data_IF_207784926800
#
_entry.id   IF_207784926800
#
_cell.length_a   1.000
_cell.length_b   1.000
_cell.length_c   1.000
_cell.angle_alpha   90.00
_cell.angle_beta   90.00
_cell.angle_gamma   90.00
#
_symmetry.space_group_name_H-M   'P 1'
#
loop_
_entity.id
_entity.type
_entity.pdbx_description
1 polymer ?
#
# COMPACT_ATOMS: atom_id res chain seq x y z
N UNK A 1 -13.59 -13.54 -28.23
CA UNK A 1 -12.65 -14.29 -28.24
C UNK A 1 -11.87 -13.96 -28.64
N UNK A 2 -10.71 -14.21 -27.67
CA UNK A 2 -9.36 -13.69 -28.50
C UNK A 2 -8.87 -14.48 -29.46
N UNK A 3 -8.22 -14.11 -30.62
CA UNK A 3 -7.90 -13.98 -31.91
C UNK A 3 -6.67 -15.44 -31.53
N UNK A 4 -6.62 -16.08 -32.25
CA UNK A 4 -5.07 -16.95 -32.00
C UNK A 4 -3.99 -16.23 -32.39
N UNK A 5 -4.01 -15.02 -32.55
CA UNK A 5 -2.95 -14.31 -33.10
C UNK A 5 -2.67 -13.29 -31.55
N UNK A 6 -3.43 -13.19 -31.42
CA UNK A 6 -3.39 -12.20 -29.93
C UNK A 6 -3.08 -13.38 -28.44
N UNK A 7 -3.53 -14.42 -28.43
CA UNK A 7 -3.51 -15.75 -27.54
C UNK A 7 -1.81 -15.98 -27.44
N UNK A 8 -1.22 -15.93 -29.05
CA UNK A 8 0.40 -15.98 -29.04
C UNK A 8 1.28 -14.84 -28.93
N UNK A 9 0.80 -13.79 -28.99
CA UNK A 9 1.30 -12.48 -28.23
C UNK A 9 1.43 -12.59 -26.68
N UNK A 10 0.26 -12.73 -25.97
CA UNK A 10 0.61 -12.87 -24.97
C UNK A 10 0.70 -14.22 -24.19
N UNK A 11 1.25 -15.13 -25.21
CA UNK A 11 1.93 -16.25 -24.68
C UNK A 11 3.40 -15.93 -24.68
N UNK A 12 3.67 -15.26 -25.57
CA UNK A 12 5.65 -14.96 -25.69
C UNK A 12 5.80 -13.71 -24.40
N UNK A 13 4.90 -12.70 -24.22
CA UNK A 13 4.49 -11.74 -23.35
C UNK A 13 4.76 -12.27 -21.49
N UNK A 14 4.18 -13.71 -21.31
CA UNK A 14 3.89 -14.36 -20.16
C UNK A 14 2.44 -14.31 -19.63
N UNK A 15 1.96 -13.48 -19.98
CA UNK A 15 0.71 -12.96 -19.68
C UNK A 15 -0.31 -13.64 -20.08
N UNK A 16 -0.42 -14.88 -19.71
CA UNK A 16 -1.68 -16.07 -20.21
C UNK A 16 -1.78 -16.61 -18.52
N UNK A 17 -2.92 -17.10 -18.09
CA UNK A 17 -3.48 -17.92 -17.07
C UNK A 17 -3.02 -19.29 -17.40
N UNK A 18 -2.59 -20.21 -16.12
CA UNK A 18 -2.02 -21.44 -16.50
C UNK A 18 -2.55 -22.39 -17.75
N UNK A 19 -3.97 -22.15 -17.20
CA UNK A 19 -4.79 -22.89 -18.10
C UNK A 19 -4.69 -22.76 -19.50
N UNK A 20 -5.15 -21.21 -20.02
CA UNK A 20 -4.77 -21.09 -20.88
C UNK A 20 -3.32 -21.29 -21.85
N UNK A 21 -2.23 -21.31 -21.21
CA UNK A 21 -1.20 -21.66 -21.51
C UNK A 21 -0.72 -23.16 -21.96
N UNK A 22 -1.44 -23.82 -20.92
CA UNK A 22 -1.20 -25.63 -21.15
C UNK A 22 -2.28 -25.86 -22.58
N UNK A 23 -3.32 -25.13 -22.89
CA UNK A 23 -4.17 -25.55 -23.75
C UNK A 23 -3.09 -24.95 -25.24
N UNK A 24 -2.54 -23.41 -25.00
CA UNK A 24 -1.38 -22.98 -26.17
C UNK A 24 -0.32 -24.43 -26.56
N UNK A 25 0.22 -24.78 -25.25
CA UNK A 25 1.33 -25.88 -25.49
C UNK A 25 1.13 -26.92 -25.87
N UNK A 26 -0.25 -27.24 -26.00
CA UNK A 26 -0.92 -28.44 -26.24
C UNK A 26 -1.38 -28.48 -28.32
N UNK A 27 -1.55 -26.82 -28.46
CA UNK A 27 -2.18 -27.01 -30.26
C UNK A 27 -0.49 -26.54 -30.32
N UNK A 28 0.62 -25.91 -29.68
CA UNK A 28 1.99 -25.82 -30.45
C UNK A 28 2.43 -27.03 -30.31
N UNK A 29 2.50 -28.41 -29.78
CA UNK A 29 2.66 -29.18 -29.85
C UNK A 29 1.82 -30.23 -31.39
N UNK A 30 0.51 -29.86 -31.32
CA UNK A 30 0.23 -30.01 -32.58
C UNK A 30 -0.22 -29.27 -33.89
N UNK A 31 0.26 -27.85 -33.91
CA UNK A 31 -0.07 -27.69 -35.29
C UNK A 31 1.36 -26.89 -35.76
N UNK A 32 1.61 -27.60 -36.67
CA UNK A 32 3.12 -26.54 -36.99
C UNK A 32 2.77 -25.38 -37.90
N UNK A 33 1.63 -24.72 -38.24
CA UNK A 33 1.52 -23.44 -38.58
C UNK A 33 1.22 -22.30 -37.39
N UNK A 34 1.12 -23.25 -36.11
CA UNK A 34 1.21 -22.01 -35.06
C UNK A 34 2.78 -22.37 -35.22
N UNK A 35 3.33 -23.32 -34.66
CA UNK A 35 4.80 -23.09 -34.35
C UNK A 35 5.53 -22.40 -35.27
N UNK A 36 5.51 -22.11 -36.71
CA UNK A 36 6.01 -21.27 -37.47
C UNK A 36 5.67 -19.74 -36.98
N UNK A 37 4.56 -19.06 -37.01
CA UNK A 37 4.15 -18.40 -36.67
C UNK A 37 4.75 -17.94 -35.21
N UNK A 38 4.71 -18.60 -34.00
CA UNK A 38 5.80 -18.53 -33.30
C UNK A 38 6.91 -17.70 -33.68
N UNK A 39 7.95 -18.79 -34.00
CA UNK A 39 9.19 -18.74 -34.48
C UNK A 39 9.22 -17.45 -35.10
N UNK A 40 8.38 -16.81 -36.08
CA UNK A 40 8.71 -15.74 -36.78
C UNK A 40 8.35 -14.44 -35.65
N UNK A 41 7.38 -14.66 -34.58
CA UNK A 41 7.19 -13.43 -33.90
C UNK A 41 8.76 -13.23 -32.97
N UNK A 42 9.07 -14.61 -32.60
CA UNK A 42 10.08 -14.20 -31.45
C UNK A 42 11.33 -13.90 -32.44
N UNK A 43 11.97 -14.34 -33.80
CA UNK A 43 12.69 -13.84 -34.82
C UNK A 43 12.59 -12.27 -34.46
N UNK A 44 11.45 -11.41 -34.76
CA UNK A 44 11.11 -10.16 -35.02
C UNK A 44 11.18 -9.56 -33.31
N UNK A 45 10.43 -10.39 -32.73
CA UNK A 45 11.51 -9.45 -30.92
C UNK A 45 12.85 -9.73 -31.13
N UNK A 46 13.76 -10.52 -31.52
CA UNK A 46 14.74 -10.84 -31.28
C UNK A 46 15.38 -9.53 -32.24
N UNK A 47 15.05 -9.49 -33.86
CA UNK A 47 15.88 -8.36 -34.62
C UNK A 47 15.62 -6.76 -34.16
N UNK A 48 14.13 -6.51 -33.37
CA UNK A 48 13.67 -5.52 -32.38
C UNK A 48 14.59 -5.08 -31.72
N UNK A 49 15.17 -6.37 -30.62
CA UNK A 49 15.55 -5.75 -29.53
C UNK A 49 17.16 -5.59 -29.88
N UNK A 50 17.68 -6.25 -30.83
CA UNK A 50 19.08 -6.21 -31.28
C UNK A 50 19.20 -4.65 -31.62
N UNK A 51 18.04 -3.77 -32.62
CA UNK A 51 18.28 -2.71 -33.21
C UNK A 51 18.16 -1.68 -31.64
N UNK A 52 17.73 -2.06 -31.18
CA UNK A 52 16.97 -1.15 -30.32
C UNK A 52 18.87 -1.00 -29.43
N UNK A 53 19.07 -2.66 -28.99
CA UNK A 53 20.78 -2.04 -28.13
C UNK A 53 21.54 -1.28 -28.53
N UNK A 54 21.86 -1.53 -30.07
CA UNK A 54 22.20 -0.49 -30.81
C UNK A 54 22.14 0.91 -31.21
N UNK A 55 21.02 0.91 -30.60
CA UNK A 55 20.19 2.51 -30.57
C UNK A 55 20.84 3.27 -28.59
N UNK A 56 20.95 2.30 -27.97
CA UNK A 56 21.43 3.06 -26.69
C UNK A 56 22.81 3.54 -26.62
N UNK A 57 22.98 4.97 -27.39
CA UNK A 57 24.03 5.10 -27.23
C UNK A 57 25.03 5.18 -26.18
N UNK A 58 26.38 5.26 -26.18
CA UNK A 58 27.38 4.80 -25.75
C UNK A 58 27.05 5.00 -23.53
N UNK A 59 27.23 4.85 -23.01
CA UNK A 59 27.22 5.10 -21.59
C UNK A 59 25.82 5.16 -20.88
N UNK A 60 24.77 4.65 -21.76
CA UNK A 60 23.03 4.60 -21.40
C UNK A 60 23.14 4.03 -19.91
N UNK A 61 23.40 2.68 -19.77
CA UNK A 61 23.35 1.80 -18.87
C UNK A 61 24.05 3.01 -17.37
N UNK A 62 24.88 3.59 -17.56
CA UNK A 62 25.24 4.69 -16.72
C UNK A 62 24.58 5.55 -16.70
N UNK A 63 23.83 6.49 -17.29
CA UNK A 63 22.85 7.40 -17.33
C UNK A 63 21.60 6.47 -16.60
N UNK A 64 20.92 5.37 -16.86
CA UNK A 64 19.96 4.59 -15.95
C UNK A 64 20.02 4.61 -15.05
N UNK A 65 21.03 4.05 -14.38
CA UNK A 65 22.36 3.71 -13.08
C UNK A 65 21.58 5.12 -12.54
N UNK A 66 22.56 6.04 -12.83
CA UNK A 66 22.62 7.30 -11.96
C UNK A 66 20.96 7.78 -11.99
N UNK A 67 20.11 7.52 -12.77
CA UNK A 67 18.87 7.88 -12.37
C UNK A 67 18.12 7.09 -11.73
N UNK A 68 18.23 6.25 -11.63
CA UNK A 68 18.02 5.12 -10.66
C UNK A 68 18.20 5.07 -9.49
N UNK A 69 19.23 5.58 -9.28
CA UNK A 69 20.24 5.91 -7.31
C UNK A 69 19.79 7.46 -7.19
N UNK A 70 19.77 8.73 -8.22
CA UNK A 70 19.25 9.85 -8.10
C UNK A 70 17.29 9.59 -7.64
N UNK A 71 16.38 8.40 -7.58
CA UNK A 71 14.97 8.35 -7.69
C UNK A 71 15.35 7.28 -6.06
N UNK A 72 16.15 6.62 -6.15
CA UNK A 72 16.26 6.49 -4.72
C UNK A 72 16.18 7.08 -3.55
N UNK A 73 17.13 8.06 -3.38
CA UNK A 73 17.13 9.45 -2.96
C UNK A 73 15.23 9.89 -2.51
N UNK A 74 15.24 9.06 -1.38
CA UNK A 74 13.45 9.84 -1.53
C UNK A 74 13.10 11.28 -0.94
N UNK A 75 12.46 11.91 -1.41
CA UNK A 75 11.89 13.13 -1.21
C UNK A 75 11.36 13.30 0.52
N UNK A 76 11.12 12.56 0.88
CA UNK A 76 11.01 12.48 2.91
C UNK A 76 11.73 12.73 4.03
N UNK A 77 13.04 12.29 3.80
CA UNK A 77 13.59 12.56 5.03
C UNK A 77 13.65 13.90 5.89
N UNK A 78 13.58 14.89 4.67
CA UNK A 78 13.46 16.45 5.11
C UNK A 78 11.90 16.42 6.06
N UNK A 79 11.51 15.87 5.33
CA UNK A 79 9.58 16.80 5.63
C UNK A 79 9.27 15.76 7.11
N UNK A 80 9.85 14.45 6.80
CA UNK A 80 9.64 13.11 8.31
C UNK A 80 10.20 13.63 9.59
N UNK A 81 11.55 14.47 9.34
CA UNK A 81 12.36 14.95 10.42
C UNK A 81 11.34 15.90 11.32
N UNK A 82 10.71 16.82 10.10
CA UNK A 82 10.07 18.06 10.54
C UNK A 82 9.25 17.82 11.49
N UNK A 83 8.31 17.02 11.39
CA UNK A 83 6.41 16.28 11.66
C UNK A 83 6.82 15.76 12.48
N UNK A 84 8.01 14.78 12.60
CA UNK A 84 8.29 14.29 14.09
C UNK A 84 8.39 14.89 15.03
N UNK A 85 8.97 16.08 14.77
CA UNK A 85 9.52 16.91 15.69
C UNK A 85 8.56 17.36 16.60
N UNK A 86 7.33 18.28 15.65
CA UNK A 86 6.06 18.63 15.99
C UNK A 86 5.38 18.09 16.33
N UNK A 87 5.18 16.48 16.01
CA UNK A 87 4.16 15.06 16.44
C UNK A 87 4.92 14.89 18.00
N UNK A 88 6.02 15.19 18.60
CA UNK A 88 6.24 14.44 20.29
C UNK A 88 6.30 16.03 20.53
N UNK A 89 5.95 16.89 20.03
CA UNK A 89 5.69 18.15 20.96
C UNK A 89 4.49 18.40 21.54
N UNK A 90 3.49 18.05 20.31
CA UNK A 90 2.18 17.97 20.33
C UNK A 90 1.42 16.76 21.21
N UNK A 91 2.12 15.60 21.01
CA UNK A 91 2.02 14.75 22.03
C UNK A 91 2.13 14.75 23.62
N UNK A 92 3.43 15.12 23.33
CA UNK A 92 3.29 15.82 25.33
C UNK A 92 2.57 16.61 25.83
N UNK A 93 2.21 17.95 24.93
CA UNK A 93 1.34 18.63 25.02
C UNK A 93 0.15 18.21 25.41
N UNK A 94 -0.04 17.53 24.47
CA UNK A 94 -1.66 16.93 24.52
C UNK A 94 -1.96 15.87 26.09
N UNK A 95 -0.86 15.02 25.91
CA UNK A 95 -0.51 14.06 27.39
C UNK A 95 -1.11 14.64 28.70
N UNK A 96 0.00 16.05 28.60
CA UNK A 96 0.21 16.96 29.83
C UNK A 96 -1.79 17.18 30.24
N UNK A 97 -1.95 18.07 28.87
CA UNK A 97 -3.11 18.46 29.12
C UNK A 97 -4.62 17.61 29.74
N UNK A 98 -4.29 16.63 29.08
CA UNK A 98 -5.36 15.41 29.27
C UNK A 98 -5.25 15.07 30.87
N UNK A 99 -3.41 15.17 31.41
CA UNK A 99 -3.64 14.35 32.97
C UNK A 99 -4.13 15.84 33.93
N UNK A 100 -3.81 16.81 33.13
CA UNK A 100 -4.54 18.30 34.11
C UNK A 100 -5.85 17.72 33.87
N UNK A 101 -6.36 17.75 32.51
CA UNK A 101 -7.81 18.11 32.99
C UNK A 101 -8.51 16.43 33.78
N UNK A 102 -7.83 15.51 33.73
CA UNK A 102 -8.15 14.48 34.73
C UNK A 102 -7.81 14.58 36.10
N UNK A 103 -7.63 15.30 36.56
CA UNK A 103 -6.78 15.75 37.88
C UNK A 103 -7.88 16.83 38.27
N UNK A 104 -8.21 17.93 37.65
CA UNK A 104 -8.89 18.95 38.04
C UNK A 104 -10.32 18.19 38.14
N UNK A 105 -10.78 17.31 37.27
CA UNK A 105 -12.17 17.06 37.29
C UNK A 105 -11.97 15.61 38.54
N UNK A 106 -11.15 15.16 38.48
CA UNK A 106 -11.14 13.90 39.57
C UNK A 106 -11.30 14.99 41.27
N UNK A 107 -10.60 16.35 41.64
CA UNK A 107 -11.20 17.46 42.62
C UNK A 107 -12.34 17.83 42.44
N UNK A 108 -13.13 18.37 41.50
CA UNK A 108 -14.17 19.04 41.25
C UNK A 108 -15.37 17.94 41.62
N UNK A 109 -15.23 17.43 40.77
CA UNK A 109 -16.40 15.87 40.82
C UNK A 109 -16.12 14.77 42.42
N UNK A 110 -15.26 15.10 42.85
CA UNK A 110 -14.68 14.31 44.16
C UNK A 110 -16.27 13.96 45.30
N UNK A 111 -17.22 15.02 44.93
CA UNK A 111 -18.12 15.05 45.60
C UNK A 111 -19.27 14.49 44.90
N UNK A 112 -19.24 13.63 43.80
CA UNK A 112 -20.27 13.55 43.25
C UNK A 112 -20.14 12.25 42.49
N UNK A 113 -19.23 10.96 43.52
CA UNK A 113 -18.96 9.72 43.13
C UNK A 113 -18.80 9.73 42.23
N UNK A 114 -17.60 10.46 41.26
CA UNK A 114 -17.49 9.99 40.18
C UNK A 114 -15.92 9.86 39.29
N UNK A 115 -15.82 8.96 38.80
CA UNK A 115 -14.73 8.05 37.72
C UNK A 115 -14.68 6.87 38.58
N UNK A 116 -14.58 6.01 37.88
CA UNK A 116 -13.79 4.79 38.30
C UNK A 116 -13.00 4.35 37.58
N UNK A 117 -12.53 4.95 36.66
CA UNK A 117 -11.39 5.06 35.30
C UNK A 117 -10.94 7.07 35.09
N UNK A 118 -10.02 6.38 34.67
CA UNK A 118 -9.13 7.85 34.24
C UNK A 118 -9.81 8.25 33.05
N UNK A 119 -10.09 7.42 32.26
CA UNK A 119 -10.58 8.18 31.07
C UNK A 119 -12.09 8.33 31.13
N UNK A 120 -13.03 8.05 32.17
CA UNK A 120 -14.25 8.98 32.77
C UNK A 120 -13.53 10.41 33.22
N UNK A 121 -12.49 9.97 34.33
CA UNK A 121 -11.98 11.34 34.88
C UNK A 121 -11.52 12.65 33.84
N UNK A 122 -10.64 12.23 32.72
CA UNK A 122 -10.59 12.88 31.68
C UNK A 122 -11.63 13.37 31.06
N UNK A 123 -12.60 13.25 30.37
CA UNK A 123 -13.79 13.23 30.25
C UNK A 123 -14.77 14.09 30.72
N UNK A 124 -14.91 13.60 32.19
CA UNK A 124 -15.95 14.22 32.69
C UNK A 124 -17.56 13.62 32.90
N UNK A 125 -16.70 12.10 32.29
CA UNK A 125 -18.30 11.56 32.55
C UNK A 125 -18.55 11.09 34.07
N UNK A 126 -20.43 11.17 33.89
CA UNK A 126 -20.69 10.44 35.23
C UNK A 126 -20.48 8.86 34.84
N UNK A 127 -20.11 8.35 36.40
CA UNK A 127 -20.20 6.64 36.47
C UNK A 127 -21.80 6.08 36.39
N UNK A 128 -21.69 6.04 35.52
CA UNK A 128 -22.83 4.88 34.23
C UNK A 128 -22.90 3.49 35.32
N UNK A 129 -23.37 3.89 36.56
CA UNK A 129 -23.76 2.04 37.27
C UNK A 129 -24.97 1.68 36.98
N UNK A 130 -24.80 0.44 36.99
CA UNK A 130 -25.99 -0.58 36.31
C UNK A 130 -27.29 -0.16 36.55
N UNK A 131 -27.72 -0.09 38.21
CA UNK A 131 -28.74 0.78 38.90
C UNK A 131 -29.44 1.81 37.94
N UNK A 132 -28.64 2.53 37.31
CA UNK A 132 -29.68 4.04 36.73
C UNK A 132 -29.46 3.60 35.25
N UNK A 133 -29.33 2.66 34.56
CA UNK A 133 -29.86 1.93 33.93
C UNK A 133 -31.24 1.01 33.52
N UNK A 134 -31.41 0.89 34.81
CA UNK A 134 -32.20 -0.47 35.07
C UNK A 134 -33.73 1.26 35.20
N UNK A 135 -33.39 2.15 35.41
CA UNK A 135 -34.38 3.06 36.23
C UNK A 135 -34.96 3.92 35.24
N UNK A 136 -34.59 3.46 33.45
CA UNK A 136 -35.29 4.11 32.83
C UNK A 136 -35.92 3.05 31.99
N UNK A 137 -37.25 3.77 31.95
CA UNK A 137 -38.53 2.37 31.64
C UNK A 137 -38.65 3.04 30.52
N UNK A 138 -38.04 1.35 29.45
CA UNK A 138 -38.61 1.18 28.52
C UNK A 138 -40.04 1.52 28.28
N UNK A 139 -40.26 3.11 27.47
CA UNK A 139 -41.73 3.11 26.67
C UNK A 139 -41.51 2.92 25.16
#
# INVERSE_FOLDING_TARGET
MLTDHEKLLRYIEGDLSAADRRDMDERLAGETSLREALYTLRTLQGALRTTRAESFGPYFNERVMRRLQGVEQEPGESLYHGLQWVFLRAATASLVAAVAFGVYNAITYQSLGAASSFVEAVFGLPSVSLLDALSYPIM
#
